data_IF_513616408505
#
_entry.id   IF_513616408505
#
_cell.length_a   1.000
_cell.length_b   1.000
_cell.length_c   1.000
_cell.angle_alpha   90.00
_cell.angle_beta   90.00
_cell.angle_gamma   90.00
#
_symmetry.space_group_name_H-M   'P 1'
#
loop_
_entity.id
_entity.type
_entity.pdbx_description
1 polymer ?
#
# COMPACT_ATOMS: atom_id res chain seq x y z
N UNK A 1 -32.09 -23.01 5.62
CA UNK A 1 -32.13 -22.12 5.49
C UNK A 1 -30.88 -21.70 4.60
N UNK A 2 -31.06 -21.27 3.37
CA UNK A 2 -30.13 -20.45 2.66
C UNK A 2 -30.06 -19.25 3.38
N UNK A 3 -28.29 -19.04 3.48
CA UNK A 3 -27.85 -17.55 3.90
C UNK A 3 -28.11 -16.43 3.09
N UNK A 4 -28.81 -15.40 3.76
CA UNK A 4 -29.26 -14.37 2.52
C UNK A 4 -27.80 -13.77 2.16
N UNK A 5 -28.11 -13.03 0.79
CA UNK A 5 -26.60 -12.85 0.10
C UNK A 5 -25.79 -11.95 0.57
N UNK A 6 -26.48 -11.16 1.61
CA UNK A 6 -25.48 -10.30 2.58
C UNK A 6 -24.90 -10.82 3.32
N UNK A 7 -25.32 -11.80 4.27
CA UNK A 7 -24.51 -13.37 5.26
C UNK A 7 -23.38 -13.39 3.89
N UNK A 8 -23.66 -14.13 3.06
CA UNK A 8 -22.42 -14.56 2.01
C UNK A 8 -21.57 -13.50 1.72
N UNK A 9 -21.91 -12.55 1.41
CA UNK A 9 -21.01 -11.37 1.26
C UNK A 9 -20.18 -10.62 2.61
N UNK A 10 -20.68 -10.81 3.67
CA UNK A 10 -19.68 -10.35 4.96
C UNK A 10 -18.93 -11.56 5.38
N UNK A 11 -19.53 -12.93 5.03
CA UNK A 11 -18.31 -14.12 5.47
C UNK A 11 -17.31 -14.43 4.86
N UNK A 12 -17.78 -14.06 3.26
CA UNK A 12 -16.44 -13.78 1.94
C UNK A 12 -15.62 -13.02 2.57
N UNK A 13 -15.86 -11.55 2.96
CA UNK A 13 -15.09 -10.53 3.05
C UNK A 13 -14.58 -10.70 4.32
N UNK A 14 -14.74 -11.20 5.66
CA UNK A 14 -14.25 -11.75 6.72
C UNK A 14 -12.86 -12.97 6.46
N UNK A 15 -13.13 -13.63 5.65
CA UNK A 15 -12.36 -14.97 5.05
C UNK A 15 -11.50 -14.34 4.64
N UNK A 16 -11.57 -13.24 3.33
CA UNK A 16 -10.73 -12.69 2.47
C UNK A 16 -9.61 -12.09 3.64
N UNK A 17 -10.18 -11.17 4.37
CA UNK A 17 -9.28 -10.45 5.56
C UNK A 17 -8.36 -11.16 6.29
N UNK A 18 -9.18 -12.51 7.13
CA UNK A 18 -8.43 -13.14 7.63
C UNK A 18 -7.21 -13.21 6.72
N UNK A 19 -7.35 -14.09 5.45
CA UNK A 19 -6.06 -15.04 4.68
C UNK A 19 -5.10 -13.82 4.55
N UNK A 20 -5.65 -12.46 4.21
CA UNK A 20 -4.89 -11.22 4.12
C UNK A 20 -3.57 -11.02 5.88
N UNK A 21 -4.59 -11.04 6.56
CA UNK A 21 -4.09 -10.64 7.92
C UNK A 21 -2.64 -11.63 8.26
N UNK A 22 -3.27 -13.14 7.70
CA UNK A 22 -2.50 -14.01 8.33
C UNK A 22 -1.35 -14.27 7.14
N UNK A 23 -1.29 -13.78 5.87
CA UNK A 23 -0.32 -13.88 5.04
C UNK A 23 0.56 -12.47 5.43
N UNK A 24 0.00 -11.57 5.53
CA UNK A 24 1.00 -10.01 6.41
C UNK A 24 1.90 -10.61 7.52
N UNK A 25 0.86 -11.37 8.30
CA UNK A 25 1.52 -11.60 9.85
C UNK A 25 2.88 -12.44 9.42
N UNK A 26 2.92 -13.46 8.77
CA UNK A 26 3.93 -14.25 8.09
C UNK A 26 5.13 -13.86 7.80
N UNK A 27 4.53 -12.38 6.80
CA UNK A 27 5.48 -11.79 6.10
C UNK A 27 6.50 -10.93 6.93
N UNK A 28 5.92 -10.02 7.90
CA UNK A 28 6.25 -9.03 8.67
C UNK A 28 7.26 -9.80 10.13
N UNK A 29 5.90 -10.28 10.65
CA UNK A 29 6.21 -10.67 12.30
C UNK A 29 5.70 -9.61 12.93
N UNK A 30 5.36 -8.45 12.91
CA UNK A 30 5.08 -7.23 13.52
C UNK A 30 3.73 -6.29 12.93
N UNK A 31 2.74 -7.12 14.22
CA UNK A 31 1.59 -6.63 14.39
C UNK A 31 1.36 -5.32 14.16
N UNK A 32 2.45 -4.61 14.18
CA UNK A 32 1.54 -2.20 14.22
C UNK A 32 2.23 -2.51 12.72
N UNK A 33 2.81 -3.34 11.78
CA UNK A 33 2.84 -2.99 10.28
C UNK A 33 2.06 -3.66 9.70
N UNK A 34 1.27 -4.69 10.37
CA UNK A 34 0.33 -5.56 9.45
C UNK A 34 -0.89 -4.69 9.37
N UNK A 35 -1.06 -3.91 10.87
CA UNK A 35 -2.55 -3.20 11.15
C UNK A 35 -1.93 -1.73 10.17
N UNK A 36 -1.37 -1.45 10.50
CA UNK A 36 -0.94 -0.43 9.48
C UNK A 36 -1.07 -0.46 7.81
N UNK A 37 -0.70 -1.45 7.25
CA UNK A 37 -1.13 -1.55 5.88
C UNK A 37 -2.38 -2.21 5.82
N UNK A 38 -3.15 -2.94 6.91
CA UNK A 38 -4.42 -3.12 6.42
C UNK A 38 -5.43 -2.00 6.55
N UNK A 39 -4.76 -1.30 7.32
CA UNK A 39 -5.85 0.64 7.31
C UNK A 39 -5.55 1.55 6.19
N UNK A 40 -4.61 0.73 5.19
CA UNK A 40 -3.97 1.49 4.02
C UNK A 40 -3.22 3.04 4.55
N UNK A 41 -2.81 2.98 5.54
CA UNK A 41 -1.65 3.99 5.79
C UNK A 41 -0.62 3.95 4.92
N UNK A 42 0.21 5.22 5.18
CA UNK A 42 1.74 5.56 4.39
C UNK A 42 1.89 6.64 6.01
N UNK A 43 3.31 6.02 6.25
CA UNK A 43 4.18 6.44 6.91
C UNK A 43 5.78 6.53 6.86
N UNK A 44 6.33 7.74 7.32
CA UNK A 44 7.73 8.08 6.64
C UNK A 44 8.44 6.23 7.49
N UNK A 45 9.88 6.21 6.85
CA UNK A 45 10.26 4.73 7.19
C UNK A 45 9.63 3.53 6.88
N UNK A 46 8.74 3.59 6.03
CA UNK A 46 7.93 2.35 5.99
C UNK A 46 8.66 1.60 4.60
N UNK A 47 9.46 0.63 3.92
CA UNK A 47 9.77 0.02 3.00
C UNK A 47 9.08 0.10 1.77
N UNK A 48 9.34 0.22 0.65
CA UNK A 48 8.80 -0.22 -1.27
C UNK A 48 7.85 -1.15 -0.28
N UNK A 49 8.25 -2.41 0.19
CA UNK A 49 7.44 -3.58 0.08
C UNK A 49 6.14 -3.05 0.91
N UNK A 50 6.17 -2.30 2.05
CA UNK A 50 5.21 -2.12 3.12
C UNK A 50 4.35 -1.01 2.37
N UNK A 51 5.09 -0.38 1.43
CA UNK A 51 3.81 0.90 0.46
C UNK A 51 3.33 -0.55 -0.40
N UNK A 52 4.09 -0.85 -0.87
CA UNK A 52 3.12 -1.94 -2.02
C UNK A 52 1.86 -2.62 -1.46
N UNK A 53 2.14 -3.48 -0.30
CA UNK A 53 1.20 -4.41 0.25
C UNK A 53 -0.39 -3.62 0.91
N UNK A 54 0.33 -2.04 1.20
CA UNK A 54 -0.78 -1.06 1.71
C UNK A 54 -1.47 -0.07 0.48
N UNK A 55 -0.85 0.28 -0.25
CA UNK A 55 -1.22 0.93 -1.15
C UNK A 55 -1.46 0.34 -2.58
N UNK A 56 -0.92 -0.61 -2.79
CA UNK A 56 -1.48 -1.65 -3.66
C UNK A 56 0.50 -0.83 -5.26
N UNK A 57 -0.17 -2.21 -6.43
CA UNK A 57 0.88 -1.20 -7.38
C UNK A 57 0.66 0.04 -7.67
N UNK A 58 1.63 0.65 -7.58
CA UNK A 58 1.73 2.28 -8.46
C UNK A 58 1.37 2.41 -9.57
N UNK A 59 0.59 3.03 -10.51
CA UNK A 59 0.30 3.19 -11.97
C UNK A 59 1.79 4.16 -12.45
N UNK A 60 2.60 4.55 -12.27
CA UNK A 60 4.08 4.91 -12.72
C UNK A 60 5.07 5.22 -11.32
N UNK A 61 6.22 4.87 -11.61
CA UNK A 61 7.33 5.02 -11.20
C UNK A 61 8.13 6.02 -11.43
N UNK A 62 8.08 7.22 -10.88
CA UNK A 62 9.62 8.05 -11.69
C UNK A 62 10.68 7.62 -10.41
N UNK A 63 12.19 7.27 -11.47
CA UNK A 63 13.18 6.55 -11.21
C UNK A 63 14.11 7.49 -11.23
N UNK A 64 14.95 7.81 -10.09
CA UNK A 64 16.52 8.49 -10.52
C UNK A 64 17.70 7.91 -10.07
N UNK A 65 18.11 7.25 -10.50
CA UNK A 65 19.36 6.69 -9.95
C UNK A 65 20.64 7.96 -9.69
N UNK A 66 21.27 7.89 -8.52
CA UNK A 66 22.37 8.41 -8.35
C UNK A 66 23.75 7.61 -7.83
N UNK A 67 24.92 8.13 -7.97
CA UNK A 67 26.12 7.36 -7.68
C UNK A 67 26.00 6.27 -6.40
N UNK A 68 25.48 7.23 -5.33
CA UNK A 68 25.25 6.67 -4.31
C UNK A 68 23.57 6.61 -3.48
N UNK A 69 22.88 6.95 -4.08
CA UNK A 69 21.14 6.83 -3.77
C UNK A 69 20.46 6.69 -4.99
N UNK A 70 19.37 5.65 -5.03
CA UNK A 70 18.10 5.99 -5.42
C UNK A 70 17.04 6.56 -4.93
N UNK A 71 16.67 7.61 -5.76
CA UNK A 71 15.09 7.90 -4.96
C UNK A 71 14.21 7.74 -6.56
N UNK A 72 13.26 7.26 -5.99
CA UNK A 72 11.63 6.75 -6.64
C UNK A 72 10.51 8.15 -6.16
N UNK A 73 9.43 8.00 -7.24
CA UNK A 73 8.33 8.78 -6.75
C UNK A 73 7.33 8.01 -7.53
N UNK A 74 6.39 6.95 -6.77
CA UNK A 74 5.48 6.01 -6.91
C UNK A 74 4.06 7.15 -7.49
N UNK A 75 3.25 6.50 -8.24
CA UNK A 75 1.96 7.56 -8.25
C UNK A 75 0.89 6.76 -8.33
N UNK A 76 -0.13 7.49 -7.74
CA UNK A 76 -1.22 6.55 -8.12
C UNK A 76 -2.67 7.63 -7.62
N UNK A 77 -3.48 7.00 -7.89
CA UNK A 77 -4.74 7.52 -8.86
C UNK A 77 -4.85 8.62 -9.50
N UNK A 78 -4.68 8.40 -10.51
CA UNK A 78 -4.36 9.25 -12.22
C UNK A 78 -5.43 9.46 -12.87
N UNK A 79 -5.72 10.98 -12.52
CA UNK A 79 -6.80 11.92 -13.29
C UNK A 79 -6.73 12.84 -14.32
N UNK A 80 -6.10 12.51 -15.61
CA UNK A 80 -5.77 12.64 -16.59
C UNK A 80 -4.21 13.74 -17.04
N UNK A 81 -3.48 13.68 -17.98
CA UNK A 81 -2.24 14.13 -17.75
C UNK A 81 -1.15 13.98 -16.72
N UNK A 82 -1.13 14.79 -16.14
CA UNK A 82 0.33 14.75 -15.56
C UNK A 82 -0.45 14.72 -13.57
N UNK A 83 -1.40 14.65 -13.65
CA UNK A 83 -1.98 14.54 -12.26
C UNK A 83 -2.38 13.37 -11.55
N UNK A 84 -1.71 13.19 -10.48
CA UNK A 84 -2.38 12.42 -9.70
C UNK A 84 -2.48 12.27 -8.12
N UNK A 85 -3.25 11.99 -7.37
CA UNK A 85 -4.10 12.24 -6.16
C UNK A 85 -3.14 11.80 -5.38
N UNK A 86 -2.26 10.59 -5.00
CA UNK A 86 -0.92 10.33 -4.61
C UNK A 86 -0.11 10.67 -4.99
N UNK A 87 1.51 10.55 -4.65
CA UNK A 87 2.32 10.42 -4.73
C UNK A 87 3.76 10.61 -3.55
N UNK A 88 3.96 9.21 -3.40
CA UNK A 88 5.07 8.37 -2.19
C UNK A 88 6.57 8.95 -3.08
N UNK A 89 7.29 9.44 -2.01
CA UNK A 89 8.41 9.52 -2.20
C UNK A 89 9.26 8.73 -1.48
N UNK A 90 10.22 7.59 -2.30
CA UNK A 90 11.28 6.60 -1.60
C UNK A 90 12.61 7.13 -2.01
N UNK A 91 13.61 7.02 -1.37
CA UNK A 91 14.68 7.36 -1.06
C UNK A 91 15.07 5.91 -0.43
N UNK A 92 16.01 5.46 -1.38
CA UNK A 92 16.89 4.11 -1.17
C UNK A 92 15.96 2.64 -0.95
N UNK A 93 14.15 2.80 -1.55
CA UNK A 93 13.81 1.95 -1.34
C UNK A 93 12.54 2.19 0.05
N UNK A 94 13.31 3.24 0.55
CA UNK A 94 12.38 3.91 1.86
C UNK A 94 11.74 4.85 1.92
N UNK A 95 10.04 4.72 2.13
CA UNK A 95 9.33 6.32 2.10
C UNK A 95 10.15 7.25 2.86
N UNK A 96 9.85 8.51 2.24
CA UNK A 96 10.57 9.99 3.11
C UNK A 96 9.51 10.99 3.39
N UNK A 97 8.39 10.49 2.55
CA UNK A 97 7.51 11.40 2.74
C UNK A 97 6.15 10.97 1.45
N UNK A 98 5.40 11.65 1.47
CA UNK A 98 4.13 11.57 0.49
C UNK A 98 3.34 13.04 0.39
N UNK A 99 2.86 12.93 -0.87
CA UNK A 99 1.37 13.96 -1.27
C UNK A 99 0.43 13.59 -1.98
N UNK A 100 -0.41 14.00 -1.20
CA UNK A 100 -1.71 13.46 -1.25
C UNK A 100 -3.00 14.75 -1.71
N UNK A 101 -3.25 15.24 -3.04
CA UNK A 101 -4.02 15.88 -3.16
C UNK A 101 -5.71 15.84 -2.86
N UNK A 102 -6.10 16.29 -1.67
CA UNK A 102 -7.91 16.06 -1.51
C UNK A 102 -8.46 17.49 -1.70
#
# INVERSE_FOLDING_TARGET
MLPSRVEIERQRKSEELALRTDYLSEKYADQSIVQAILDQKIWEGMTAAHLFDSAGEPETIDQKYMKNKSREIWKYHHEGGNRFLLRVTLENGIVVGWDAKG
#
